data_IF_606186959435
#
_entry.id   IF_606186959435
#
_cell.length_a   1.000
_cell.length_b   1.000
_cell.length_c   1.000
_cell.angle_alpha   90.00
_cell.angle_beta   90.00
_cell.angle_gamma   90.00
#
_symmetry.space_group_name_H-M   'P 1'
#
loop_
_entity.id
_entity.type
_entity.pdbx_description
1 polymer ?
#
# COMPACT_ATOMS: atom_id res chain seq x y z
N UNK A 1 49.95 14.77 -58.31
CA UNK A 1 48.90 16.55 -58.51
C UNK A 1 47.91 15.58 -57.07
N UNK A 2 48.36 16.37 -56.40
CA UNK A 2 47.46 15.62 -55.36
C UNK A 2 46.01 16.83 -54.22
N UNK A 3 45.07 16.42 -54.15
CA UNK A 3 43.82 17.13 -54.11
C UNK A 3 44.06 16.62 -52.63
N UNK A 4 43.71 17.45 -51.83
CA UNK A 4 43.63 17.52 -50.09
C UNK A 4 42.27 18.06 -49.92
N UNK A 5 40.69 17.42 -49.52
CA UNK A 5 39.90 18.19 -48.92
C UNK A 5 40.18 18.30 -47.51
N UNK A 6 39.51 19.43 -46.73
CA UNK A 6 39.30 19.79 -45.66
C UNK A 6 38.54 19.01 -45.01
N UNK A 7 38.97 18.53 -43.67
CA UNK A 7 38.13 17.76 -42.70
C UNK A 7 37.58 19.21 -42.15
N UNK A 8 36.43 19.32 -41.69
CA UNK A 8 35.76 20.19 -41.19
C UNK A 8 35.76 19.59 -39.76
N UNK A 9 36.05 20.38 -38.44
CA UNK A 9 35.98 20.12 -37.00
C UNK A 9 34.64 20.99 -36.69
N UNK A 10 33.32 20.67 -36.00
CA UNK A 10 32.37 21.04 -35.16
C UNK A 10 31.65 19.94 -34.41
N UNK A 11 32.46 19.47 -33.29
CA UNK A 11 30.98 18.53 -32.58
C UNK A 11 31.37 19.30 -31.20
N UNK A 12 30.70 20.74 -30.88
CA UNK A 12 30.45 21.60 -29.82
C UNK A 12 29.46 19.98 -28.66
N UNK A 13 30.34 19.84 -27.83
CA UNK A 13 29.63 19.15 -26.82
C UNK A 13 28.12 20.24 -26.31
N UNK A 14 27.48 19.30 -25.53
CA UNK A 14 26.39 20.06 -25.01
C UNK A 14 26.26 19.01 -23.96
N UNK A 15 26.94 19.04 -22.96
CA UNK A 15 26.75 18.31 -21.86
C UNK A 15 25.47 19.06 -21.29
N UNK A 16 24.29 18.58 -21.41
CA UNK A 16 23.40 19.03 -20.45
C UNK A 16 22.90 17.85 -19.77
N UNK A 17 24.03 18.60 -18.41
CA UNK A 17 23.45 17.93 -16.87
C UNK A 17 21.94 18.14 -16.43
N UNK A 18 20.71 17.85 -16.73
CA UNK A 18 19.77 17.99 -16.25
C UNK A 18 19.35 17.10 -15.06
N UNK A 19 20.00 18.04 -13.43
CA UNK A 19 19.73 17.65 -12.75
C UNK A 19 17.77 17.02 -13.10
N UNK A 20 17.27 15.83 -12.82
CA UNK A 20 15.85 15.40 -12.87
C UNK A 20 15.51 15.70 -11.29
N UNK A 21 15.37 16.99 -10.88
CA UNK A 21 14.71 16.96 -9.65
C UNK A 21 13.68 15.80 -9.54
N UNK A 22 13.77 15.27 -8.25
CA UNK A 22 12.73 14.49 -7.88
C UNK A 22 11.55 15.33 -7.35
N UNK A 23 10.95 15.29 -8.73
CA UNK A 23 9.29 15.63 -8.52
C UNK A 23 8.61 14.78 -7.81
N UNK A 24 8.50 14.92 -6.36
CA UNK A 24 7.83 14.25 -5.40
C UNK A 24 5.97 15.07 -6.21
N UNK A 25 5.77 14.00 -6.73
CA UNK A 25 4.13 14.17 -6.94
C UNK A 25 3.41 14.12 -6.17
N UNK A 26 2.00 15.53 -6.30
CA UNK A 26 1.55 16.06 -4.99
C UNK A 26 0.72 14.56 -4.88
N UNK A 27 1.02 14.78 -3.33
CA UNK A 27 -0.55 13.80 -2.84
C UNK A 27 -2.06 13.81 -3.09
N UNK A 28 -2.09 14.98 -3.64
CA UNK A 28 -3.42 15.88 -4.07
C UNK A 28 -4.36 15.03 -5.27
N UNK A 29 -2.95 14.16 -6.20
CA UNK A 29 -3.39 13.59 -7.41
C UNK A 29 -4.43 12.55 -7.02
N UNK A 30 -4.13 11.36 -5.75
CA UNK A 30 -4.91 10.47 -5.62
C UNK A 30 -6.34 10.39 -5.15
N UNK A 31 -6.94 12.05 -4.76
CA UNK A 31 -8.09 12.12 -4.56
C UNK A 31 -9.21 11.37 -4.75
N UNK A 32 -9.05 11.05 -6.15
CA UNK A 32 -10.18 10.70 -6.88
C UNK A 32 -10.57 9.60 -7.22
N UNK A 33 -9.98 8.58 -6.40
CA UNK A 33 -10.58 7.44 -7.11
C UNK A 33 -11.22 6.17 -5.77
N UNK A 34 -12.43 6.78 -5.77
CA UNK A 34 -13.59 5.90 -5.03
C UNK A 34 -13.48 5.11 -5.95
N UNK A 35 -13.34 3.49 -5.56
CA UNK A 35 -13.67 2.82 -6.47
C UNK A 35 -13.23 1.50 -5.26
N UNK A 36 -15.01 0.84 -4.57
CA UNK A 36 -14.59 -0.13 -3.72
C UNK A 36 -15.45 -1.13 -4.62
N UNK A 37 -13.93 -1.30 -5.51
CA UNK A 37 -14.06 -3.11 -6.58
C UNK A 37 -12.86 -3.94 -6.26
N UNK A 38 -12.69 -4.92 -6.09
CA UNK A 38 -11.34 -5.34 -5.80
C UNK A 38 -10.32 -5.68 -6.64
N UNK A 39 -10.63 -5.38 -7.82
CA UNK A 39 -9.46 -5.09 -8.79
C UNK A 39 -8.42 -3.64 -8.78
N UNK A 40 -9.51 -2.69 -8.36
CA UNK A 40 -8.55 -1.69 -8.38
C UNK A 40 -7.71 -1.43 -6.71
N UNK A 41 -7.97 -3.04 -5.64
CA UNK A 41 -7.13 -2.26 -4.56
C UNK A 41 -5.88 -3.20 -5.01
N UNK A 42 -5.79 -4.32 -5.41
CA UNK A 42 -4.37 -4.78 -6.16
C UNK A 42 -3.41 -4.06 -7.03
N UNK A 43 -4.14 -3.14 -7.57
CA UNK A 43 -3.60 -2.24 -8.46
C UNK A 43 -3.00 -1.17 -7.26
N UNK A 44 -3.61 -0.38 -6.39
CA UNK A 44 -3.35 0.00 -5.44
C UNK A 44 -2.37 0.06 -4.63
N UNK A 45 -2.29 -1.26 -4.24
CA UNK A 45 -1.00 -2.09 -3.26
C UNK A 45 -0.27 -2.39 -3.80
N UNK A 46 0.13 -3.11 -5.15
CA UNK A 46 1.17 -2.99 -6.29
C UNK A 46 2.17 -1.36 -6.47
N UNK A 47 1.39 -0.87 -6.57
CA UNK A 47 1.96 0.85 -7.00
C UNK A 47 2.32 1.08 -5.29
N UNK A 48 1.47 0.72 -4.29
CA UNK A 48 2.31 1.46 -2.97
C UNK A 48 3.68 0.78 -2.93
N UNK A 49 3.92 -0.46 -2.94
CA UNK A 49 4.86 -1.67 -2.74
C UNK A 49 6.05 -1.04 -3.61
N UNK A 50 5.63 -0.75 -4.92
CA UNK A 50 6.77 -0.34 -6.11
C UNK A 50 7.14 0.90 -5.43
N UNK A 51 6.75 1.90 -5.18
CA UNK A 51 7.18 3.06 -4.46
C UNK A 51 7.92 2.72 -2.89
N UNK A 52 7.50 2.41 -2.44
CA UNK A 52 8.21 2.34 -1.24
C UNK A 52 9.28 0.76 -1.46
N UNK A 53 9.54 0.38 -2.00
CA UNK A 53 10.64 -0.21 -2.50
C UNK A 53 11.54 -0.08 -3.86
N UNK A 54 11.04 1.15 -4.31
CA UNK A 54 11.35 1.82 -5.40
C UNK A 54 11.66 1.10 -6.57
N UNK A 55 11.04 -0.31 -6.78
CA UNK A 55 11.07 -1.24 -7.76
C UNK A 55 9.82 -1.21 -8.72
N UNK A 56 10.28 -1.72 -10.43
CA UNK A 56 9.34 -0.87 -11.26
C UNK A 56 7.90 -2.33 -11.11
N UNK A 57 6.75 -0.76 -11.13
CA UNK A 57 5.78 -1.70 -11.17
C UNK A 57 5.46 -3.02 -12.08
N UNK A 58 6.14 -2.74 -12.90
CA UNK A 58 5.55 -4.57 -13.42
C UNK A 58 6.46 -5.85 -12.99
N UNK A 59 7.89 -5.58 -12.28
CA UNK A 59 7.67 -6.65 -12.10
C UNK A 59 7.59 -7.33 -10.33
N UNK A 60 6.50 -6.24 -9.48
CA UNK A 60 6.26 -6.11 -8.37
C UNK A 60 4.56 -6.78 -9.00
N UNK A 61 4.03 -6.37 -9.67
CA UNK A 61 2.97 -6.90 -9.97
C UNK A 61 3.03 -8.51 -10.64
N UNK A 62 4.00 -8.61 -11.32
CA UNK A 62 4.41 -9.98 -11.95
C UNK A 62 4.26 -11.21 -10.08
N UNK A 63 5.14 -10.59 -9.29
CA UNK A 63 5.53 -11.15 -8.00
C UNK A 63 3.97 -11.41 -7.90
N UNK A 64 3.98 -10.59 -7.20
CA UNK A 64 2.30 -11.20 -6.71
C UNK A 64 1.23 -11.75 -7.44
N UNK A 65 1.32 -11.93 -8.92
CA UNK A 65 1.00 -13.02 -9.50
C UNK A 65 1.23 -14.27 -9.24
N UNK A 66 2.78 -14.16 -9.37
CA UNK A 66 3.26 -15.31 -8.57
C UNK A 66 2.93 -16.12 -7.65
N UNK A 67 2.48 -15.07 -6.68
CA UNK A 67 2.32 -15.79 -5.12
C UNK A 67 0.78 -15.91 -5.04
N UNK A 68 -0.32 -15.56 -5.87
CA UNK A 68 -1.66 -15.42 -5.91
C UNK A 68 -1.51 -17.08 -6.51
N UNK A 69 -0.60 -17.66 -7.94
CA UNK A 69 -0.49 -18.45 -8.56
C UNK A 69 -0.03 -19.66 -7.05
N UNK A 70 0.00 -19.14 -5.95
CA UNK A 70 1.26 -20.27 -5.11
C UNK A 70 1.88 -20.54 -4.94
N UNK A 71 2.71 -20.00 -6.17
CA UNK A 71 4.86 -19.71 -5.54
C UNK A 71 5.07 -19.73 -4.67
N UNK A 72 6.17 -20.17 -4.79
CA UNK A 72 7.05 -20.80 -3.25
C UNK A 72 8.09 -19.11 -3.77
N UNK A 73 8.39 -18.66 -2.56
CA UNK A 73 9.51 -17.18 -2.82
C UNK A 73 10.73 -18.00 -3.44
N UNK A 74 11.46 -18.79 -3.07
CA UNK A 74 12.57 -19.70 -3.72
C UNK A 74 12.70 -20.35 -4.56
N UNK A 75 11.33 -20.75 -5.05
CA UNK A 75 10.93 -21.17 -6.71
C UNK A 75 11.19 -20.16 -7.55
N UNK A 76 10.14 -18.56 -7.04
CA UNK A 76 10.20 -17.64 -8.14
C UNK A 76 11.65 -17.10 -8.49
N UNK A 77 12.48 -17.03 -7.31
CA UNK A 77 13.62 -16.25 -7.72
C UNK A 77 14.92 -17.23 -8.02
N UNK A 78 14.62 -18.37 -8.34
CA UNK A 78 15.44 -19.21 -9.21
C UNK A 78 14.67 -19.12 -10.42
N UNK A 79 13.28 -19.87 -10.92
CA UNK A 79 12.60 -20.23 -12.15
C UNK A 79 11.94 -19.07 -12.86
N UNK A 80 11.66 -18.08 -12.53
CA UNK A 80 10.47 -17.08 -12.84
C UNK A 80 11.87 -15.63 -12.83
N UNK A 81 12.97 -15.65 -12.74
CA UNK A 81 13.58 -14.56 -13.24
C UNK A 81 13.44 -13.41 -14.12
N UNK A 82 12.78 -14.33 -15.34
CA UNK A 82 12.62 -13.60 -16.29
C UNK A 82 11.28 -12.55 -16.25
N UNK A 83 10.44 -13.56 -15.80
CA UNK A 83 8.73 -12.44 -15.47
C UNK A 83 9.13 -11.37 -14.37
N UNK A 84 10.17 -11.91 -13.37
CA UNK A 84 10.12 -10.85 -12.15
C UNK A 84 11.32 -10.10 -12.52
N UNK A 85 12.25 -9.58 -13.09
CA UNK A 85 12.96 -9.21 -14.05
C UNK A 85 14.18 -8.97 -13.03
N UNK A 86 14.82 -10.13 -13.01
CA UNK A 86 15.82 -10.48 -11.72
C UNK A 86 15.59 -9.82 -10.44
N UNK A 87 14.13 -10.16 -9.92
CA UNK A 87 14.81 -9.52 -8.53
C UNK A 87 15.25 -11.00 -7.88
N UNK A 88 16.18 -10.21 -6.93
CA UNK A 88 16.47 -11.20 -5.59
C UNK A 88 15.47 -11.95 -4.70
N UNK A 89 16.23 -12.78 -3.95
CA UNK A 89 14.92 -13.16 -3.03
C UNK A 89 14.74 -12.75 -2.23
N UNK A 90 15.71 -11.73 -1.65
CA UNK A 90 15.65 -10.46 -1.00
C UNK A 90 14.35 -9.38 -0.90
N UNK A 91 14.41 -9.04 -2.17
CA UNK A 91 13.36 -8.21 -2.66
C UNK A 91 12.07 -8.94 -2.86
N UNK A 92 11.70 -10.08 -3.21
CA UNK A 92 10.71 -10.77 -3.23
C UNK A 92 10.16 -11.52 -2.03
N UNK A 93 11.26 -11.05 -0.85
CA UNK A 93 9.81 -11.49 0.11
C UNK A 93 9.74 -10.29 1.11
N UNK A 94 10.67 -8.87 0.62
CA UNK A 94 9.58 -7.76 1.04
C UNK A 94 8.84 -7.19 0.23
N UNK A 95 8.61 -7.23 -0.89
CA UNK A 95 7.52 -7.89 -1.44
C UNK A 95 6.08 -8.73 -1.19
N UNK A 96 6.45 -9.20 -0.55
CA UNK A 96 5.75 -10.65 0.08
C UNK A 96 5.11 -10.07 1.29
N UNK A 97 6.22 -10.08 2.10
CA UNK A 97 5.80 -9.32 3.73
C UNK A 97 4.79 -7.94 3.54
N UNK A 98 5.48 -6.88 2.61
CA UNK A 98 4.44 -5.99 2.67
C UNK A 98 3.12 -5.87 1.94
N UNK A 99 3.21 -7.31 0.81
CA UNK A 99 1.63 -7.62 0.28
C UNK A 99 0.75 -8.04 1.75
N UNK A 100 1.22 -8.93 2.51
CA UNK A 100 0.23 -9.31 3.56
C UNK A 100 -0.30 -8.32 4.41
N UNK A 101 0.66 -7.22 4.88
CA UNK A 101 0.79 -6.32 5.68
C UNK A 101 -0.75 -5.53 5.26
N UNK A 102 -0.35 -5.25 3.93
CA UNK A 102 -1.57 -4.65 3.00
C UNK A 102 -2.89 -4.85 2.93
N UNK A 103 -2.49 -6.26 3.20
CA UNK A 103 -4.05 -7.43 3.05
C UNK A 103 -4.59 -7.52 4.21
N UNK A 104 -3.93 -7.46 5.28
CA UNK A 104 -4.17 -7.97 6.53
C UNK A 104 -5.03 -6.49 6.87
N UNK A 105 -4.49 -4.80 6.45
CA UNK A 105 -4.83 -4.03 6.92
C UNK A 105 -6.18 -3.58 6.13
N UNK A 106 -6.57 -3.98 4.65
CA UNK A 106 -7.21 -4.26 4.06
C UNK A 106 -8.73 -4.53 4.91
N UNK A 107 -8.10 -6.06 5.84
CA UNK A 107 -9.29 -7.03 6.35
C UNK A 107 -9.60 -5.64 7.43
N UNK A 108 -8.91 -5.42 8.30
CA UNK A 108 -8.93 -4.75 9.40
C UNK A 108 -10.20 -3.32 8.71
N UNK A 109 -9.58 -2.45 7.54
CA UNK A 109 -10.30 -1.41 7.63
C UNK A 109 -11.64 -1.82 7.46
N UNK A 110 -12.15 -3.00 6.51
CA UNK A 110 -13.39 -3.34 6.48
C UNK A 110 -14.15 -3.63 7.74
N UNK A 111 -13.19 -4.47 8.75
CA UNK A 111 -13.83 -4.91 9.91
C UNK A 111 -14.18 -3.58 10.56
N UNK A 112 -13.41 -2.37 10.63
CA UNK A 112 -13.93 -1.07 11.18
C UNK A 112 -14.83 -0.44 10.52
N UNK A 113 -15.01 -0.19 9.35
CA UNK A 113 -16.09 0.64 8.66
C UNK A 113 -17.71 -0.39 8.71
N UNK A 114 -17.52 -1.57 9.56
CA UNK A 114 -18.36 -2.54 9.01
C UNK A 114 -19.23 -2.26 10.81
N UNK A 115 -17.99 -2.23 11.61
CA UNK A 115 -18.82 -2.10 12.93
C UNK A 115 -18.85 -0.35 13.41
N UNK A 116 -18.53 0.33 12.13
CA UNK A 116 -18.86 2.03 12.39
C UNK A 116 -20.42 1.76 12.22
N UNK A 117 -20.60 1.57 11.06
CA UNK A 117 -21.84 1.25 10.36
C UNK A 117 -23.11 1.05 11.29
N UNK A 118 -22.53 -0.06 11.64
CA UNK A 118 -23.74 -0.50 12.96
C UNK A 118 -23.95 0.33 14.00
N UNK A 119 -22.86 0.89 13.76
CA UNK A 119 -23.24 2.47 14.84
C UNK A 119 -24.26 3.38 14.84
N UNK A 120 -24.14 3.52 13.50
CA UNK A 120 -24.94 4.48 12.68
C UNK A 120 -24.16 5.94 12.26
N UNK A 121 -23.10 5.51 12.80
CA UNK A 121 -21.92 6.96 12.87
C UNK A 121 -20.88 6.98 11.97
N UNK A 122 -21.24 6.30 10.65
CA UNK A 122 -20.30 6.59 9.68
C UNK A 122 -20.50 7.53 8.71
N UNK A 123 -19.75 8.39 8.52
CA UNK A 123 -19.51 10.03 8.03
C UNK A 123 -18.54 9.43 6.72
N UNK A 124 -19.41 9.86 5.83
CA UNK A 124 -18.57 9.57 4.29
C UNK A 124 -17.25 10.55 4.69
N UNK A 125 -17.14 11.19 5.21
CA UNK A 125 -15.55 11.99 5.65
C UNK A 125 -14.53 10.39 6.24
N UNK A 126 -15.19 10.19 7.04
CA UNK A 126 -14.47 9.21 8.12
C UNK A 126 -14.54 7.97 7.02
N UNK A 127 -15.09 7.49 6.30
CA UNK A 127 -14.82 6.59 5.29
C UNK A 127 -13.55 7.13 4.33
N UNK A 128 -13.94 8.09 4.00
CA UNK A 128 -13.05 8.47 3.27
C UNK A 128 -11.41 8.52 3.22
N UNK A 129 -11.21 8.94 4.95
CA UNK A 129 -10.25 9.18 6.04
C UNK A 129 -9.76 7.42 6.12
N UNK A 130 -10.26 6.37 6.32
CA UNK A 130 -10.02 5.00 6.56
C UNK A 130 -9.79 4.71 5.70
N UNK A 131 -10.33 4.91 4.00
CA UNK A 131 -10.06 3.90 3.05
C UNK A 131 -8.42 4.78 2.51
N UNK A 132 -8.29 6.09 3.02
CA UNK A 132 -7.11 6.60 2.57
C UNK A 132 -5.84 6.22 3.42
N UNK A 133 -6.01 5.98 4.34
CA UNK A 133 -4.94 5.09 5.78
C UNK A 133 -3.83 4.37 4.99
N UNK A 134 -2.80 3.90 5.28
CA UNK A 134 -1.81 3.32 4.79
C UNK A 134 -1.23 2.29 5.64
N UNK A 135 -1.48 3.12 7.25
CA UNK A 135 -0.67 3.03 8.49
C UNK A 135 -2.13 2.50 9.31
N UNK A 136 -1.53 1.52 10.08
CA UNK A 136 -2.28 0.11 11.06
C UNK A 136 -2.66 1.28 12.10
N UNK A 137 -1.26 2.06 12.71
CA UNK A 137 -1.16 2.92 13.96
C UNK A 137 -2.52 4.25 13.20
N UNK A 138 -2.34 4.57 12.81
CA UNK A 138 -3.62 5.98 12.29
C UNK A 138 -4.65 5.35 12.27
N UNK A 139 -5.18 4.33 11.73
CA UNK A 139 -6.16 3.44 11.34
C UNK A 139 -6.65 3.56 12.48
N UNK A 140 -5.91 2.91 13.89
CA UNK A 140 -6.41 2.39 15.06
C UNK A 140 -6.60 3.75 15.92
N UNK A 141 -6.17 4.65 15.68
CA UNK A 141 -6.09 5.69 16.13
C UNK A 141 -7.48 6.72 15.47
N UNK A 142 -8.17 6.68 14.40
CA UNK A 142 -9.42 6.96 13.68
C UNK A 142 -10.37 5.88 14.27
N UNK A 143 -9.89 4.76 15.22
CA UNK A 143 -10.89 3.62 15.73
C UNK A 143 -11.15 4.29 16.87
N UNK A 144 -10.47 4.16 17.49
CA UNK A 144 -10.32 4.70 19.21
C UNK A 144 -11.78 5.12 19.72
N UNK A 145 -12.46 6.37 19.26
CA UNK A 145 -13.64 6.41 19.56
C UNK A 145 -14.43 6.16 19.01
N UNK A 146 -14.73 5.28 18.24
CA UNK A 146 -15.85 4.59 18.41
C UNK A 146 -15.83 2.93 18.07
N UNK A 147 -14.78 2.97 19.07
CA UNK A 147 -14.40 1.17 19.66
C UNK A 147 -15.50 0.95 20.55
N UNK A 148 -16.22 0.12 20.45
CA UNK A 148 -17.06 -0.65 21.53
C UNK A 148 -16.57 -0.42 22.64
N UNK A 149 -16.90 -0.37 23.89
CA UNK A 149 -16.35 -0.27 25.12
C UNK A 149 -16.68 -2.04 25.53
N UNK A 150 -15.88 -2.40 25.92
CA UNK A 150 -15.73 -3.88 26.07
C UNK A 150 -17.26 -3.95 27.30
N UNK A 151 -18.08 -4.44 27.78
CA UNK A 151 -18.56 -4.53 29.18
C UNK A 151 -17.42 -5.40 29.81
N UNK A 152 -17.35 -4.86 30.78
CA UNK A 152 -16.93 -5.24 32.24
C UNK A 152 -17.42 -6.45 33.04
N UNK A 153 -16.95 -6.44 33.83
CA UNK A 153 -18.41 -7.96 34.68
C UNK A 153 -18.93 -7.04 35.66
N UNK A 154 -18.38 -5.87 35.95
CA UNK A 154 -18.80 -4.89 37.35
C UNK A 154 -20.04 -4.17 36.41
N UNK A 155 -20.02 -3.59 34.92
CA UNK A 155 -20.94 -2.84 34.20
C UNK A 155 -22.65 -4.12 33.99
N UNK A 156 -21.80 -5.35 33.67
CA UNK A 156 -23.01 -6.20 34.06
C UNK A 156 -24.13 -6.74 35.38
N UNK A 157 -22.62 -6.59 36.02
CA UNK A 157 -23.12 -6.57 37.80
C UNK A 157 -24.56 -5.42 37.75
N UNK A 158 -24.11 -4.32 37.29
CA UNK A 158 -24.72 -3.05 37.29
C UNK A 158 -26.18 -2.91 36.54
N UNK A 159 -26.05 -3.35 36.03
CA UNK A 159 -27.38 -3.69 35.13
C UNK A 159 -28.17 -4.51 35.48
N UNK A 160 -27.71 -5.47 36.17
CA UNK A 160 -28.57 -6.67 36.61
C UNK A 160 -29.11 -6.09 38.20
N UNK A 161 -28.81 -5.17 38.46
CA UNK A 161 -29.32 -4.72 39.56
C UNK A 161 -28.53 -4.97 41.05
N UNK A 162 -27.20 -5.44 40.90
CA UNK A 162 -26.79 -5.86 42.54
C UNK A 162 -25.85 -4.50 42.41
N UNK A 163 -25.88 -3.90 42.20
CA UNK A 163 -25.02 -2.24 42.79
C UNK A 163 -25.33 -1.73 44.49
N UNK A 164 -26.62 -2.12 44.92
CA UNK A 164 -27.16 -2.29 46.25
C UNK A 164 -26.40 -3.18 46.96
N UNK A 165 -26.14 -4.49 46.50
CA UNK A 165 -25.12 -5.58 47.08
C UNK A 165 -23.90 -5.10 47.51
N UNK A 166 -23.28 -3.93 46.93
CA UNK A 166 -22.03 -4.00 46.76
C UNK A 166 -21.05 -3.02 47.69
N UNK A 167 -22.90 -2.11 48.31
CA UNK A 167 -21.73 -1.24 49.70
C UNK A 167 -22.58 -1.67 50.94
#
# INVERSE_FOLDING_TARGET
MIRQTPYSKENKDKNNNEHSANRALPLTSLRSMTVCSGESEGAIRATFISHSLSLPLRSVSAVLTLLDEGCTIPFISRYRKERTGNLDEVQITNISELYDRLKELGKRKETILKTIREQEKLTVELEAKICSCMDSTELEDIYLPYKPKRRTRAQIAREQGLEPLAL
#
